data_IF_128138328083
#
_entry.id   IF_128138328083
#
_cell.length_a   1.000
_cell.length_b   1.000
_cell.length_c   1.000
_cell.angle_alpha   90.00
_cell.angle_beta   90.00
_cell.angle_gamma   90.00
#
_symmetry.space_group_name_H-M   'P 1'
#
loop_
_entity.id
_entity.type
_entity.pdbx_description
1 polymer ?
#
# COMPACT_ATOMS: atom_id res chain seq x y z
N UNK A 1 61.02 -13.88 -18.62
CA UNK A 1 59.63 -13.95 -18.50
C UNK A 1 58.89 -12.50 -17.59
N UNK A 2 58.10 -12.31 -18.79
CA UNK A 2 57.89 -11.00 -18.69
C UNK A 2 56.86 -10.66 -17.82
N UNK A 3 56.50 -10.05 -17.13
CA UNK A 3 55.70 -10.10 -16.07
C UNK A 3 55.15 -8.95 -15.82
N UNK A 4 53.65 -9.18 -15.99
CA UNK A 4 52.46 -8.02 -16.51
C UNK A 4 51.86 -7.40 -15.58
N UNK A 5 52.26 -6.43 -14.51
CA UNK A 5 51.05 -6.20 -13.39
C UNK A 5 50.38 -4.74 -13.96
N UNK A 6 49.28 -5.36 -15.01
CA UNK A 6 48.57 -4.12 -15.49
C UNK A 6 47.13 -4.84 -15.82
N UNK A 7 46.30 -5.30 -15.19
CA UNK A 7 44.45 -5.70 -15.18
C UNK A 7 43.89 -6.01 -14.44
N UNK A 8 44.68 -6.28 -12.84
CA UNK A 8 43.34 -6.07 -11.71
C UNK A 8 42.77 -5.28 -11.63
N UNK A 9 43.16 -3.95 -11.57
CA UNK A 9 42.55 -2.50 -11.64
C UNK A 9 41.44 -2.36 -12.20
N UNK A 10 41.54 -2.30 -13.71
CA UNK A 10 40.70 -2.30 -15.19
C UNK A 10 39.27 -3.07 -14.74
N UNK A 11 39.95 -4.47 -14.43
CA UNK A 11 38.74 -5.35 -14.36
C UNK A 11 37.87 -4.88 -13.08
N UNK A 12 38.13 -4.90 -11.72
CA UNK A 12 37.42 -3.88 -10.73
C UNK A 12 36.63 -2.83 -11.08
N UNK A 13 36.91 -2.04 -11.99
CA UNK A 13 36.43 -0.81 -12.11
C UNK A 13 35.01 -0.89 -13.13
N UNK A 14 35.61 -1.88 -13.74
CA UNK A 14 34.42 -2.49 -14.96
C UNK A 14 33.25 -3.49 -14.19
N UNK A 15 32.97 -3.69 -12.98
CA UNK A 15 32.48 -4.35 -12.33
C UNK A 15 31.21 -3.47 -11.81
N UNK A 16 32.48 -2.60 -10.50
CA UNK A 16 31.45 -1.65 -10.54
C UNK A 16 30.71 -0.75 -11.15
N UNK A 17 30.66 -0.50 -12.40
CA UNK A 17 30.07 0.32 -13.85
C UNK A 17 28.80 -0.68 -13.81
N UNK A 18 29.20 -2.20 -13.73
CA UNK A 18 28.12 -3.16 -14.03
C UNK A 18 26.70 -3.30 -13.14
N UNK A 19 27.50 -3.36 -12.03
CA UNK A 19 26.84 -3.23 -11.01
C UNK A 19 25.81 -2.50 -10.25
N UNK A 20 26.04 -1.08 -10.91
CA UNK A 20 25.52 0.18 -10.85
C UNK A 20 24.37 0.22 -12.10
N UNK A 21 24.00 -0.37 -13.06
CA UNK A 21 23.23 0.18 -13.93
C UNK A 21 21.68 -0.29 -13.58
N UNK A 22 21.72 -1.28 -12.32
CA UNK A 22 20.74 -2.57 -12.21
C UNK A 22 19.63 -1.45 -11.07
N UNK A 23 20.18 -0.53 -10.44
CA UNK A 23 19.30 0.10 -9.44
C UNK A 23 18.51 1.43 -9.90
N UNK A 24 17.75 1.48 -11.37
CA UNK A 24 16.97 2.35 -11.22
C UNK A 24 15.48 1.83 -10.43
N UNK A 25 15.19 2.04 -8.88
CA UNK A 25 14.09 2.33 -8.46
C UNK A 25 13.29 2.69 -9.07
N UNK A 26 12.18 1.58 -9.92
CA UNK A 26 10.55 2.78 -10.85
C UNK A 26 10.19 3.35 -9.30
N UNK A 27 10.19 4.79 -9.61
CA UNK A 27 9.50 5.14 -8.69
C UNK A 27 8.07 5.40 -9.31
N UNK A 28 7.32 5.03 -9.73
CA UNK A 28 5.93 4.88 -10.20
C UNK A 28 5.10 4.66 -9.68
N UNK A 29 4.16 4.83 -8.90
CA UNK A 29 3.17 4.55 -8.23
C UNK A 29 2.44 3.09 -8.34
N UNK A 30 2.56 2.24 -8.25
CA UNK A 30 1.39 1.03 -8.83
C UNK A 30 -0.28 1.62 -8.71
N UNK A 31 -0.82 1.53 -9.77
CA UNK A 31 -2.22 1.13 -9.98
C UNK A 31 -2.97 0.27 -10.54
N UNK A 32 -4.04 -0.27 -9.76
CA UNK A 32 -4.42 -1.20 -10.34
C UNK A 32 -6.49 -0.45 -10.63
N UNK A 33 -6.50 -1.05 -12.01
CA UNK A 33 -8.09 -1.07 -12.32
C UNK A 33 -8.70 -1.81 -12.16
N UNK A 34 -10.08 -1.91 -11.61
CA UNK A 34 -11.06 -2.94 -10.99
C UNK A 34 -12.28 -1.79 -11.92
N UNK A 35 -12.72 -2.35 -13.18
CA UNK A 35 -13.76 -1.78 -13.85
C UNK A 35 -15.00 -2.96 -14.77
N UNK A 36 -15.76 -2.39 -14.72
CA UNK A 36 -17.19 -3.00 -14.92
C UNK A 36 -17.51 -2.14 -16.25
N UNK A 37 -17.72 -2.87 -17.38
CA UNK A 37 -18.80 -1.87 -18.12
C UNK A 37 -19.57 -2.99 -19.59
N UNK A 38 -21.06 -2.08 -19.22
CA UNK A 38 -21.96 -2.99 -19.94
C UNK A 38 -22.16 -2.72 -21.37
N UNK A 39 -21.54 -1.66 -21.81
CA UNK A 39 -21.44 -0.59 -23.04
C UNK A 39 -20.45 -0.42 -24.20
N UNK A 40 -20.45 -0.23 -25.42
CA UNK A 40 -19.51 0.20 -26.44
C UNK A 40 -18.08 0.97 -25.34
N UNK A 41 -19.48 2.69 -25.33
CA UNK A 41 -18.43 3.49 -25.00
C UNK A 41 -17.80 3.29 -23.65
N UNK A 42 -18.09 2.77 -22.66
CA UNK A 42 -17.69 2.07 -21.57
C UNK A 42 -16.44 1.75 -21.76
N UNK A 43 -16.59 0.39 -22.25
CA UNK A 43 -15.41 -0.24 -22.95
C UNK A 43 -14.38 0.53 -23.58
N UNK A 44 -14.48 1.45 -24.64
CA UNK A 44 -13.35 2.18 -25.08
C UNK A 44 -12.61 3.52 -23.77
N UNK A 45 -13.45 3.61 -22.40
CA UNK A 45 -13.51 4.78 -21.71
C UNK A 45 -12.20 4.07 -20.69
N UNK A 46 -12.44 2.65 -20.51
CA UNK A 46 -11.54 2.26 -19.58
C UNK A 46 -10.26 1.55 -20.41
N UNK A 47 -10.21 1.47 -21.93
CA UNK A 47 -9.36 1.15 -22.16
C UNK A 47 -8.43 2.40 -22.61
N UNK A 48 -8.68 3.50 -22.60
CA UNK A 48 -8.31 4.85 -22.84
C UNK A 48 -7.92 5.24 -21.45
N UNK A 49 -7.91 4.55 -20.58
CA UNK A 49 -7.70 5.16 -18.91
C UNK A 49 -6.54 4.35 -18.74
N UNK A 50 -6.74 2.96 -19.19
CA UNK A 50 -5.38 1.79 -19.29
C UNK A 50 -4.02 2.63 -20.07
N UNK A 51 -4.52 2.57 -21.43
CA UNK A 51 -3.27 3.52 -22.05
C UNK A 51 -2.73 4.62 -21.30
N UNK A 52 -3.46 5.42 -20.82
CA UNK A 52 -3.22 6.77 -20.46
C UNK A 52 -2.18 6.39 -19.32
N UNK A 53 -2.47 5.47 -18.24
CA UNK A 53 -1.73 5.26 -16.43
C UNK A 53 -0.49 4.30 -17.51
N UNK A 54 -0.55 3.61 -18.55
CA UNK A 54 0.70 3.12 -19.07
C UNK A 54 1.69 3.69 -19.48
N UNK A 55 0.96 5.14 -20.39
CA UNK A 55 1.88 6.48 -20.27
C UNK A 55 2.28 7.27 -19.82
N UNK A 56 1.72 7.22 -18.41
CA UNK A 56 2.09 8.23 -17.43
C UNK A 56 3.50 7.79 -16.77
N UNK A 57 4.43 9.08 -16.46
CA UNK A 57 5.82 8.72 -16.44
C UNK A 57 5.91 8.70 -14.43
N UNK A 58 4.58 8.76 -14.04
CA UNK A 58 4.37 8.90 -12.13
C UNK A 58 3.55 7.73 -11.82
N UNK A 59 2.73 7.16 -12.71
CA UNK A 59 1.85 5.78 -12.27
C UNK A 59 2.24 4.48 -13.74
N UNK A 60 2.29 3.31 -12.99
CA UNK A 60 2.16 2.22 -13.52
C UNK A 60 1.28 0.90 -13.60
N UNK A 61 0.87 0.51 -14.12
CA UNK A 61 -0.38 -0.54 -13.93
C UNK A 61 -0.09 -1.57 -13.49
N UNK A 62 -0.42 -2.41 -12.24
CA UNK A 62 -0.22 -3.28 -11.69
C UNK A 62 -1.42 -4.30 -11.52
N UNK A 63 -1.36 -5.78 -11.64
CA UNK A 63 -1.91 -7.00 -11.16
C UNK A 63 -1.83 -7.53 -9.66
N UNK A 64 -1.02 -7.26 -9.28
CA UNK A 64 -0.20 -7.17 -7.97
C UNK A 64 -0.88 -6.83 -6.84
N UNK A 65 -1.88 -7.69 -6.03
CA UNK A 65 -3.02 -7.62 -5.08
C UNK A 65 -1.41 -7.24 -3.78
N UNK A 66 -0.80 -7.91 -3.66
CA UNK A 66 0.30 -7.66 -2.03
C UNK A 66 1.35 -6.46 -2.34
N UNK A 67 1.12 -5.47 -3.24
CA UNK A 67 1.89 -4.24 -3.66
C UNK A 67 1.18 -3.24 -3.13
N UNK A 68 1.27 -1.63 -2.25
CA UNK A 68 0.22 -0.43 -2.07
C UNK A 68 0.19 0.02 -2.95
N UNK A 69 -0.76 0.29 -3.35
CA UNK A 69 -1.14 1.15 -4.97
C UNK A 69 -2.64 1.98 -4.72
N UNK A 70 -2.60 2.53 -5.69
CA UNK A 70 -3.93 3.16 -5.99
C UNK A 70 -4.33 2.88 -7.05
N UNK A 71 -5.83 1.48 -6.56
CA UNK A 71 -6.88 1.08 -7.13
C UNK A 71 -7.80 2.10 -7.28
N UNK A 72 -8.66 1.90 -8.65
CA UNK A 72 -9.66 2.55 -9.30
C UNK A 72 -10.61 1.74 -9.77
N UNK A 73 -11.56 1.82 -9.25
CA UNK A 73 -12.81 1.23 -9.63
C UNK A 73 -14.02 2.19 -10.57
N UNK A 74 -13.91 1.36 -11.44
CA UNK A 74 -15.24 2.32 -12.36
C UNK A 74 -16.13 1.54 -13.11
N UNK A 75 -16.69 2.08 -12.71
CA UNK A 75 -18.27 1.38 -13.32
C UNK A 75 -19.01 2.27 -14.70
N UNK A 76 -19.46 1.56 -15.45
CA UNK A 76 -19.59 1.81 -16.92
C UNK A 76 -21.63 1.48 -16.94
N UNK A 77 -22.79 2.42 -16.83
CA UNK A 77 -23.79 1.85 -17.39
C UNK A 77 -24.28 2.79 -18.60
N UNK A 78 -24.75 2.11 -19.61
CA UNK A 78 -25.72 2.48 -21.28
C UNK A 78 -26.83 2.86 -20.46
N UNK A 79 -26.90 4.23 -20.13
CA UNK A 79 -27.99 5.00 -20.24
C UNK A 79 -29.05 5.25 -21.18
N UNK A 80 -29.45 3.75 -21.62
CA UNK A 80 -30.25 3.08 -22.93
C UNK A 80 -31.27 4.50 -23.28
N UNK A 81 -30.91 5.31 -23.85
CA UNK A 81 -31.41 6.77 -24.46
C UNK A 81 -32.69 6.13 -25.09
N UNK A 82 -33.65 6.59 -24.81
CA UNK A 82 -35.14 6.41 -25.71
C UNK A 82 -34.81 7.29 -26.38
N UNK A 83 -35.13 7.06 -28.17
CA UNK A 83 -34.71 7.77 -28.95
C UNK A 83 -36.50 8.34 -29.12
N UNK A 84 -36.47 9.11 -29.96
CA UNK A 84 -37.68 10.45 -29.90
C UNK A 84 -38.57 9.32 -30.84
N UNK A 85 -38.80 8.05 -30.88
CA UNK A 85 -39.43 7.15 -31.74
C UNK A 85 -39.83 6.11 -30.59
N UNK A 86 -39.00 6.22 -29.21
CA UNK A 86 -39.55 4.76 -28.40
C UNK A 86 -38.19 4.13 -28.48
N UNK A 87 -37.59 3.63 -29.53
CA UNK A 87 -36.32 2.99 -29.96
C UNK A 87 -35.25 3.38 -28.93
N UNK A 88 -34.34 2.63 -28.73
CA UNK A 88 -33.08 2.17 -27.73
C UNK A 88 -32.13 2.71 -28.55
N UNK A 89 -31.55 4.15 -28.15
CA UNK A 89 -30.18 4.82 -29.06
C UNK A 89 -29.08 4.02 -28.03
N UNK A 90 -28.87 2.93 -28.50
CA UNK A 90 -27.71 2.19 -27.50
C UNK A 90 -26.32 2.89 -27.87
N UNK A 91 -25.00 3.22 -27.59
CA UNK A 91 -24.38 3.08 -27.47
C UNK A 91 -23.14 4.65 -28.31
N UNK A 92 -24.36 5.44 -27.57
CA UNK A 92 -23.62 6.99 -28.11
C UNK A 92 -23.45 7.39 -26.91
N UNK A 93 -23.22 7.19 -25.57
CA UNK A 93 -22.93 7.07 -24.41
C UNK A 93 -23.20 6.61 -23.33
N UNK A 94 -21.57 6.83 -22.13
CA UNK A 94 -21.81 6.02 -20.69
C UNK A 94 -22.23 6.70 -20.04
N UNK A 95 -23.07 6.27 -18.92
CA UNK A 95 -23.17 7.38 -17.29
C UNK A 95 -21.80 6.11 -16.52
N UNK A 96 -20.57 6.67 -15.97
CA UNK A 96 -19.54 6.21 -15.63
C UNK A 96 -19.60 6.75 -13.72
N UNK A 97 -19.04 6.04 -13.07
CA UNK A 97 -18.78 6.11 -11.60
C UNK A 97 -17.43 5.64 -11.81
N UNK A 98 -16.83 6.39 -10.84
CA UNK A 98 -14.93 6.02 -10.62
C UNK A 98 -14.83 6.51 -9.40
N UNK A 99 -14.35 5.76 -8.80
CA UNK A 99 -13.97 5.70 -7.41
C UNK A 99 -12.53 5.30 -7.19
N UNK A 100 -11.59 6.37 -6.50
CA UNK A 100 -10.13 6.21 -6.09
C UNK A 100 -9.98 5.85 -4.55
N UNK A 101 -9.00 4.82 -4.87
CA UNK A 101 -8.87 3.81 -3.26
C UNK A 101 -7.44 3.80 -3.15
N UNK A 102 -6.98 4.60 -1.89
CA UNK A 102 -5.68 4.12 -1.48
C UNK A 102 -5.58 2.91 -0.82
N UNK A 103 -4.38 1.88 -1.33
CA UNK A 103 -4.22 0.79 -0.50
C UNK A 103 -3.06 0.28 0.02
N UNK A 104 -2.38 0.81 1.20
CA UNK A 104 -1.56 0.82 1.98
C UNK A 104 -1.65 0.19 2.67
N UNK A 105 -0.65 -0.98 2.89
CA UNK A 105 -0.29 -2.08 4.12
C UNK A 105 -1.37 -2.83 5.27
N UNK A 106 -2.66 -2.75 4.18
CA UNK A 106 -4.26 -3.53 4.68
C UNK A 106 -5.13 -2.61 4.93
N UNK A 107 -4.85 -1.23 5.19
CA UNK A 107 -6.05 -0.28 4.87
C UNK A 107 -6.69 0.56 3.40
N UNK A 108 -7.60 0.42 3.24
CA UNK A 108 -7.65 1.20 1.66
C UNK A 108 -8.54 2.25 2.32
N UNK A 109 -8.21 3.17 1.74
CA UNK A 109 -8.96 4.82 2.07
C UNK A 109 -9.47 4.93 0.67
N UNK A 110 -10.33 5.33 1.03
CA UNK A 110 -11.03 6.22 -0.24
C UNK A 110 -10.37 7.81 -0.06
N UNK A 111 -9.55 8.01 -1.77
CA UNK A 111 -8.96 9.72 -1.92
C UNK A 111 -10.29 10.47 -2.74
N UNK A 112 -11.06 9.82 -3.57
CA UNK A 112 -11.41 10.74 -4.31
C UNK A 112 -12.74 9.97 -4.79
N UNK A 113 -13.73 10.60 -5.69
CA UNK A 113 -14.33 9.77 -6.20
C UNK A 113 -15.46 10.58 -7.38
N UNK A 114 -15.69 10.29 -7.99
CA UNK A 114 -16.62 11.25 -9.77
C UNK A 114 -17.53 10.49 -10.24
N UNK A 115 -18.44 10.98 -10.82
CA UNK A 115 -19.37 10.57 -11.60
C UNK A 115 -19.35 11.38 -12.65
N UNK A 116 -20.13 11.28 -13.98
CA UNK A 116 -20.49 12.11 -14.73
C UNK A 116 -20.74 10.83 -16.54
N UNK A 117 -20.75 11.81 -17.16
CA UNK A 117 -21.12 11.20 -18.69
C UNK A 117 -20.22 11.20 -19.74
N UNK A 118 -19.94 9.91 -20.12
CA UNK A 118 -18.58 10.29 -21.27
C UNK A 118 -19.31 9.41 -22.71
N UNK A 119 -19.55 10.85 -23.56
CA UNK A 119 -19.89 10.74 -25.22
C UNK A 119 -18.96 9.90 -25.97
N UNK A 120 -19.54 9.02 -26.67
CA UNK A 120 -18.49 8.77 -28.12
C UNK A 120 -17.61 9.48 -28.44
N UNK A 121 -17.83 10.81 -28.91
CA UNK A 121 -16.61 12.32 -29.29
C UNK A 121 -15.63 11.92 -28.31
N UNK A 122 -16.07 11.79 -27.12
CA UNK A 122 -14.95 12.76 -25.57
C UNK A 122 -14.46 11.61 -24.94
N UNK A 123 -14.46 10.39 -25.63
CA UNK A 123 -14.21 9.30 -24.88
C UNK A 123 -13.08 9.42 -23.89
N UNK A 124 -11.58 10.24 -24.95
CA UNK A 124 -10.50 10.24 -25.09
C UNK A 124 -10.14 11.51 -23.51
N UNK A 125 -10.68 12.41 -24.12
CA UNK A 125 -10.51 13.63 -23.40
C UNK A 125 -10.88 13.42 -21.37
N UNK A 126 -12.15 12.35 -21.78
CA UNK A 126 -12.57 12.38 -20.22
C UNK A 126 -11.60 11.24 -19.79
N UNK A 127 -10.97 9.93 -20.66
CA UNK A 127 -9.92 9.44 -20.08
C UNK A 127 -8.93 10.36 -19.14
N UNK A 128 -8.84 11.32 -20.14
CA UNK A 128 -7.18 11.72 -20.03
C UNK A 128 -7.61 12.70 -18.69
N UNK A 129 -8.68 13.57 -17.95
CA UNK A 129 -8.98 13.90 -17.04
C UNK A 129 -9.12 12.67 -15.87
N UNK A 130 -9.64 11.65 -16.15
CA UNK A 130 -9.65 10.59 -15.01
C UNK A 130 -8.13 10.45 -14.27
N UNK A 131 -6.90 10.43 -15.51
CA UNK A 131 -5.69 9.90 -15.43
C UNK A 131 -5.27 11.18 -14.72
N UNK A 132 -5.25 12.14 -14.91
CA UNK A 132 -4.81 13.46 -14.73
C UNK A 132 -5.09 13.58 -12.63
N UNK A 133 -6.44 12.77 -12.59
CA UNK A 133 -6.81 13.62 -11.46
C UNK A 133 -6.30 11.55 -10.67
N UNK A 134 -6.01 10.62 -11.32
CA UNK A 134 -5.13 9.92 -10.70
C UNK A 134 -3.78 10.20 -10.29
N UNK A 135 -3.09 10.54 -11.22
CA UNK A 135 -1.45 11.63 -11.02
C UNK A 135 -1.76 12.55 -9.98
N UNK A 136 -3.21 13.26 -9.42
CA UNK A 136 -2.84 14.18 -8.76
C UNK A 136 -3.10 14.00 -7.15
N UNK A 137 -3.82 12.43 -6.96
CA UNK A 137 -3.60 11.66 -6.01
C UNK A 137 -2.65 10.89 -5.21
N UNK A 138 -1.09 10.99 -5.95
CA UNK A 138 -0.62 10.44 -5.73
C UNK A 138 -0.07 11.24 -4.47
N UNK A 139 0.23 12.56 -4.93
CA UNK A 139 0.54 12.99 -3.46
C UNK A 139 0.11 12.97 -2.14
N UNK A 140 -0.94 12.79 -2.52
CA UNK A 140 -1.92 12.46 -1.30
C UNK A 140 -1.71 11.02 -0.72
N UNK A 141 -1.54 10.16 -1.78
CA UNK A 141 -0.58 8.63 -1.37
C UNK A 141 0.14 8.62 -0.77
N UNK A 142 1.31 9.78 -1.24
CA UNK A 142 2.60 9.70 -0.08
C UNK A 142 2.79 10.23 0.86
N UNK A 143 1.72 11.29 1.24
CA UNK A 143 1.83 11.78 2.83
C UNK A 143 0.92 10.75 3.13
N UNK A 144 0.07 10.33 3.01
CA UNK A 144 -0.75 8.99 3.26
C UNK A 144 0.15 7.96 3.95
N UNK A 145 0.87 7.50 2.83
CA UNK A 145 2.20 6.29 3.44
C UNK A 145 3.37 6.72 4.20
N UNK A 146 3.60 7.93 4.13
CA UNK A 146 4.72 8.75 5.14
C UNK A 146 4.09 8.59 6.55
N UNK A 147 2.38 8.84 6.60
CA UNK A 147 2.26 8.78 8.12
C UNK A 147 2.18 7.62 8.42
N UNK A 148 1.51 6.52 7.50
CA UNK A 148 1.27 5.36 7.51
C UNK A 148 2.65 4.32 8.34
N UNK A 149 3.54 4.84 7.64
CA UNK A 149 5.33 4.29 8.13
C UNK A 149 5.80 5.16 9.59
N UNK A 150 4.97 6.56 9.96
CA UNK A 150 5.12 7.02 10.86
C UNK A 150 4.75 6.48 12.28
N UNK A 151 3.17 6.15 11.87
CA UNK A 151 3.04 5.41 13.21
C UNK A 151 3.37 4.28 13.16
N UNK A 152 3.64 3.08 12.29
CA UNK A 152 4.06 2.09 12.36
C UNK A 152 5.42 2.31 13.21
N UNK A 153 6.28 3.14 13.14
CA UNK A 153 7.30 3.17 14.16
C UNK A 153 7.37 3.89 15.54
N UNK A 154 5.90 4.42 15.57
CA UNK A 154 5.44 4.80 16.86
C UNK A 154 4.75 3.58 17.91
N UNK A 155 4.13 2.87 16.67
CA UNK A 155 3.65 1.69 17.83
C UNK A 155 4.94 0.65 17.78
N UNK A 156 5.57 0.48 17.33
CA UNK A 156 6.59 -0.39 17.45
C UNK A 156 7.49 -0.17 18.76
N UNK A 157 7.53 1.00 18.70
CA UNK A 157 8.58 1.86 19.91
C UNK A 157 7.65 1.78 21.44
N UNK A 158 6.17 2.11 21.29
CA UNK A 158 5.39 1.66 22.17
C UNK A 158 5.69 0.56 23.07
N UNK A 159 5.36 -0.35 21.55
CA UNK A 159 5.01 -1.91 22.28
C UNK A 159 5.99 -2.22 22.46
N UNK A 160 7.85 -1.70 22.29
CA UNK A 160 9.03 -2.23 23.29
C UNK A 160 8.84 -1.62 24.15
N UNK A 161 8.77 -0.24 24.52
CA UNK A 161 8.15 -0.38 25.89
C UNK A 161 7.34 -0.68 26.82
N UNK A 162 6.33 -0.93 26.56
CA UNK A 162 5.16 -1.94 26.99
C UNK A 162 5.78 -3.63 27.17
N UNK A 163 6.66 -3.91 26.66
CA UNK A 163 7.62 -5.31 26.65
C UNK A 163 8.28 -4.77 27.85
N UNK A 164 9.58 -4.15 27.89
CA UNK A 164 10.50 -3.63 28.74
C UNK A 164 9.36 -3.49 30.10
N UNK A 165 8.39 -2.77 30.21
CA UNK A 165 8.00 -2.18 31.51
C UNK A 165 7.64 -3.90 32.29
N UNK A 166 6.83 -4.80 31.23
CA UNK A 166 6.09 -6.12 31.81
C UNK A 166 7.26 -7.12 31.80
N UNK A 167 8.43 -6.73 31.61
CA UNK A 167 9.85 -7.97 31.52
C UNK A 167 10.11 -7.44 33.58
N UNK A 168 10.48 -6.06 32.96
CA UNK A 168 10.98 -5.55 34.56
C UNK A 168 9.74 -5.96 36.02
N UNK A 169 8.72 -5.37 35.73
CA UNK A 169 7.62 -6.09 36.85
C UNK A 169 7.55 -7.65 36.85
N UNK A 170 8.19 -8.60 35.72
CA UNK A 170 8.41 -9.87 35.83
C UNK A 170 9.30 -10.14 36.57
N UNK A 171 10.50 -9.36 36.54
CA UNK A 171 11.24 -9.41 37.52
C UNK A 171 11.35 -9.68 39.03
N UNK A 172 10.27 -8.61 39.36
CA UNK A 172 9.88 -7.70 40.87
C UNK A 172 9.24 -9.04 41.21
N UNK A 173 7.98 -9.57 40.56
CA UNK A 173 7.41 -10.51 41.13
C UNK A 173 7.82 -11.73 41.60
N UNK A 174 9.10 -12.10 40.48
CA UNK A 174 9.74 -13.04 41.05
C UNK A 174 10.46 -13.48 42.11
N UNK A 175 10.64 -11.95 42.41
CA UNK A 175 11.90 -11.78 43.54
C UNK A 175 10.92 -11.66 44.90
N UNK A 176 9.66 -10.96 44.71
CA UNK A 176 9.24 -11.14 45.88
C UNK A 176 8.54 -12.89 45.97
N UNK A 177 8.02 -13.51 44.93
CA UNK A 177 7.80 -14.65 45.05
C UNK A 177 8.52 -15.66 46.23
N UNK A 178 10.03 -15.58 45.81
CA UNK A 178 11.43 -15.91 46.59
C UNK A 178 11.22 -15.51 48.05
N UNK A 179 11.33 -14.01 48.49
CA UNK A 179 11.02 -13.73 49.67
C UNK A 179 10.12 -13.70 50.12
N UNK A 180 8.71 -14.31 49.97
CA UNK A 180 7.53 -14.83 50.50
C UNK A 180 8.42 -15.98 50.73
N UNK A 181 8.28 -16.84 49.84
CA UNK A 181 9.00 -18.61 50.32
C UNK A 181 10.01 -18.43 51.62
N UNK A 182 11.33 -17.43 51.26
CA UNK A 182 12.32 -17.92 52.53
C UNK A 182 11.50 -17.38 53.72
N UNK A 183 10.16 -16.30 53.65
CA UNK A 183 9.51 -15.89 55.21
C UNK A 183 8.66 -17.42 55.54
N UNK A 184 7.64 -17.39 54.21
CA UNK A 184 7.17 -19.17 54.76
C UNK A 184 7.98 -20.30 55.72
N UNK A 185 9.62 -20.54 54.61
CA UNK A 185 10.89 -21.52 55.05
C UNK A 185 10.80 -21.10 56.75
N UNK A 186 11.37 -19.74 57.32
CA UNK A 186 10.94 -19.23 58.60
C UNK A 186 10.44 -19.41 59.57
N UNK A 187 9.02 -18.94 59.42
CA UNK A 187 8.06 -19.42 60.10
C UNK A 187 7.46 -20.46 60.52
N UNK A 188 7.92 -21.66 59.55
CA UNK A 188 7.69 -22.77 59.57
C UNK A 188 8.85 -23.52 60.75
N UNK A 189 10.33 -23.41 60.49
CA UNK A 189 10.91 -23.34 61.51
C UNK A 189 11.36 -22.79 62.57
N UNK A 190 10.56 -21.58 62.65
CA UNK A 190 10.20 -21.34 64.55
C UNK A 190 8.76 -22.08 65.14
N UNK A 191 7.81 -22.27 64.51
CA UNK A 191 6.85 -23.21 65.17
C UNK A 191 7.45 -24.62 65.24
N UNK A 192 8.18 -25.58 64.56
CA UNK A 192 8.94 -26.53 64.82
C UNK A 192 9.55 -26.52 65.96
N UNK A 193 10.39 -25.69 66.17
CA UNK A 193 11.16 -25.79 68.04
C UNK A 193 10.46 -24.84 69.34
N UNK A 194 9.23 -24.33 68.90
CA UNK A 194 8.42 -23.71 69.67
C UNK A 194 7.82 -25.48 70.48
N UNK A 195 7.66 -26.40 69.58
CA UNK A 195 6.94 -27.74 69.60
C UNK A 195 7.82 -28.53 70.27
N UNK A 196 9.26 -28.13 70.37
CA UNK A 196 10.49 -29.46 71.44
C UNK A 196 10.48 -28.91 72.82
N UNK A 197 10.06 -28.04 73.04
CA UNK A 197 10.35 -27.17 74.38
C UNK A 197 8.96 -27.65 74.91
#
# INVERSE_FOLDING_TARGET
MKNYPLNLGLGIFLIIIFITQNIYADSRTPVFIEAQADDSVGNQLIYHIRQGISKSKTLRLTNKEDEPRIELNIVTLDPKPIGPRGEPVSNLQTVYSCVRIADILTRKSMIGHGVGICGRSNVKNVADDIVALADKAIKSFERIKGLDDKMGKLKAEQDHKLWEENFELGIKVKALERALEEEKAKTWWEKLWEKKQ
#
